data_IF_541573403905
#
_entry.id   IF_541573403905
#
_cell.length_a   1.000
_cell.length_b   1.000
_cell.length_c   1.000
_cell.angle_alpha   90.00
_cell.angle_beta   90.00
_cell.angle_gamma   90.00
#
_symmetry.space_group_name_H-M   'P 1'
#
loop_
_entity.id
_entity.type
_entity.pdbx_description
1 polymer ?
#
# COMPACT_ATOMS: atom_id res chain seq x y z
N UNK A 1 -9.78 -6.44 4.50
CA UNK A 1 -8.40 -6.81 4.74
C UNK A 1 -8.37 -5.36 5.58
N UNK A 2 -6.66 -5.05 6.08
CA UNK A 2 -6.29 -4.14 6.25
C UNK A 2 -5.77 -3.54 4.88
N UNK A 3 -5.88 -2.86 4.64
CA UNK A 3 -5.81 -1.38 3.08
C UNK A 3 -4.68 -0.90 3.19
N UNK A 4 -3.60 -1.08 2.45
CA UNK A 4 -2.45 0.13 2.21
C UNK A 4 -2.14 0.36 0.74
N UNK A 5 -1.48 1.66 0.41
CA UNK A 5 -0.75 1.69 -0.72
C UNK A 5 0.43 2.54 -0.79
N UNK A 6 1.39 2.60 -1.77
CA UNK A 6 2.87 2.59 -1.79
C UNK A 6 2.46 4.34 -2.14
N UNK A 7 1.88 4.90 -2.65
CA UNK A 7 1.56 6.30 -3.09
C UNK A 7 0.36 6.94 -2.09
N UNK A 8 1.35 7.92 -1.90
CA UNK A 8 0.86 9.27 -0.80
C UNK A 8 -0.85 10.04 -1.53
N UNK A 9 -0.82 10.09 -2.54
CA UNK A 9 -2.08 10.36 -3.71
C UNK A 9 -2.85 9.51 -3.83
N UNK A 10 -2.79 8.20 -3.64
CA UNK A 10 -3.78 7.00 -3.37
C UNK A 10 -4.76 7.27 -1.97
N UNK A 11 -3.73 7.28 -0.73
CA UNK A 11 -4.02 7.23 0.05
C UNK A 11 -5.23 8.60 0.85
N UNK A 12 -4.65 9.96 0.20
CA UNK A 12 -5.40 11.13 0.49
C UNK A 12 -6.53 11.21 -0.03
N UNK A 13 -6.90 10.42 -0.76
CA UNK A 13 -8.32 10.13 -1.45
C UNK A 13 -9.52 9.91 -0.26
N UNK A 14 -8.80 9.38 1.17
CA UNK A 14 -9.36 8.85 2.02
C UNK A 14 -9.46 9.26 3.71
N UNK A 15 -8.79 10.28 3.06
CA UNK A 15 -8.37 11.32 4.22
C UNK A 15 -9.15 12.77 4.11
N UNK A 16 -10.45 13.05 5.03
CA UNK A 16 -10.81 14.51 5.17
C UNK A 16 -10.23 15.21 6.41
N UNK A 17 -10.32 16.17 6.16
CA UNK A 17 -9.76 17.62 6.83
C UNK A 17 -10.27 17.62 8.12
N UNK A 18 -9.62 17.82 9.10
CA UNK A 18 -10.37 18.46 10.38
C UNK A 18 -9.22 19.73 10.72
N UNK A 19 -10.26 20.87 10.87
CA UNK A 19 -9.10 22.83 11.27
C UNK A 19 -8.48 22.73 10.33
N UNK A 20 -7.81 22.09 9.26
CA UNK A 20 -7.43 22.49 8.29
C UNK A 20 -6.17 21.67 7.90
N UNK A 21 -5.83 20.46 8.86
CA UNK A 21 -4.72 19.45 9.14
C UNK A 21 -5.51 17.87 8.96
N UNK A 22 -4.61 17.48 8.10
CA UNK A 22 -5.09 15.79 7.26
C UNK A 22 -3.77 15.17 8.16
N UNK A 23 -4.29 13.99 8.64
CA UNK A 23 -3.38 12.93 9.30
C UNK A 23 -3.34 11.58 8.09
N UNK A 24 -2.08 11.22 8.30
CA UNK A 24 -1.75 9.38 7.72
C UNK A 24 -0.96 9.13 8.34
N UNK A 25 -1.30 7.54 8.23
CA UNK A 25 -0.46 6.85 8.86
C UNK A 25 0.92 5.97 8.31
N UNK A 26 2.20 6.19 8.69
CA UNK A 26 3.07 5.13 7.40
C UNK A 26 3.06 4.32 8.53
N UNK A 27 3.05 2.88 7.51
CA UNK A 27 2.83 1.61 8.25
C UNK A 27 3.77 0.60 7.89
N UNK A 28 4.79 0.07 8.46
CA UNK A 28 5.54 -1.23 8.26
C UNK A 28 4.55 -2.53 7.74
N UNK A 29 4.35 -3.18 7.26
CA UNK A 29 3.53 -4.14 6.45
C UNK A 29 4.57 -5.64 6.45
N UNK A 30 4.28 -6.51 7.11
CA UNK A 30 4.75 -7.66 6.51
C UNK A 30 4.32 -8.51 5.74
N UNK A 31 4.36 -8.37 4.27
CA UNK A 31 3.55 -9.01 3.06
C UNK A 31 3.80 -10.15 2.85
N UNK A 32 5.13 -10.75 3.01
CA UNK A 32 5.41 -11.75 3.09
C UNK A 32 4.92 -12.42 0.88
N UNK A 33 4.59 -13.27 1.14
CA UNK A 33 3.83 -13.94 -0.36
C UNK A 33 2.67 -13.17 -1.21
N UNK A 34 2.96 -12.29 -2.02
CA UNK A 34 2.15 -11.48 -2.58
C UNK A 34 1.13 -12.05 -3.59
N UNK A 35 -0.18 -12.64 -3.50
CA UNK A 35 -0.78 -12.54 -4.55
C UNK A 35 -1.17 -11.69 -5.18
N UNK A 36 -0.81 -11.31 -6.83
CA UNK A 36 -1.29 -10.51 -7.34
C UNK A 36 -2.70 -10.88 -8.35
N UNK A 37 -3.13 -9.24 -8.29
CA UNK A 37 -4.73 -9.46 -8.86
C UNK A 37 -4.45 -7.69 -9.90
N UNK A 38 -5.55 -8.22 -11.01
CA UNK A 38 -5.80 -7.13 -12.23
C UNK A 38 -7.13 -6.85 -11.84
N UNK A 39 -7.86 -7.41 -11.08
CA UNK A 39 -9.57 -7.11 -11.43
C UNK A 39 -10.12 -7.41 -9.71
N UNK A 40 -10.91 -6.41 -8.87
CA UNK A 40 -11.95 -6.11 -7.94
C UNK A 40 -12.38 -7.41 -7.56
N UNK A 41 -12.18 -8.18 -6.72
CA UNK A 41 -12.49 -9.42 -5.66
C UNK A 41 -12.58 -8.76 -4.73
N UNK A 42 -14.17 -8.34 -3.84
CA UNK A 42 -14.66 -7.92 -2.70
C UNK A 42 -14.81 -9.28 -2.08
N UNK A 43 -14.48 -10.89 -2.38
CA UNK A 43 -15.24 -11.85 -2.05
C UNK A 43 -13.96 -11.92 -0.76
N UNK A 44 -13.22 -11.65 -1.25
CA UNK A 44 -11.48 -12.17 -0.56
C UNK A 44 -11.71 -11.18 1.02
N UNK A 45 -11.51 -12.26 1.68
CA UNK A 45 -12.04 -12.28 3.20
C UNK A 45 -10.31 -12.52 3.90
N UNK A 46 -8.99 -13.44 2.94
CA UNK A 46 -8.15 -14.07 3.59
C UNK A 46 -7.03 -13.85 2.47
N UNK A 47 -5.83 -13.83 2.88
CA UNK A 47 -4.99 -14.20 1.61
C UNK A 47 -5.54 -15.88 0.74
N UNK A 48 -5.50 -15.70 -0.26
CA UNK A 48 -5.36 -17.31 -0.95
C UNK A 48 -4.37 -17.91 -0.44
N UNK A 49 -4.78 -19.59 -0.55
CA UNK A 49 -3.90 -20.55 -0.27
C UNK A 49 -2.73 -20.47 -0.25
N UNK A 50 -1.45 -20.28 0.05
CA UNK A 50 0.23 -20.37 -0.14
C UNK A 50 0.42 -19.21 -0.47
N UNK A 51 -0.01 -17.59 -0.03
CA UNK A 51 0.30 -16.49 -0.23
C UNK A 51 -0.18 -15.58 1.23
N UNK A 52 0.41 -14.72 1.66
CA UNK A 52 0.60 -14.41 3.08
C UNK A 52 -0.52 -12.93 2.85
N UNK A 53 -0.33 -12.11 1.40
CA UNK A 53 -1.51 -10.82 1.32
C UNK A 53 -1.54 -11.33 -0.50
N UNK A 54 -2.48 -9.99 -0.74
CA UNK A 54 -2.43 -9.76 -2.01
C UNK A 54 -2.51 -8.17 -2.33
N UNK A 55 -1.87 -8.72 -3.40
CA UNK A 55 -1.31 -7.35 -4.01
C UNK A 55 -2.47 -6.91 -5.06
N UNK A 56 -3.16 -5.86 -5.37
CA UNK A 56 -3.61 -5.06 -6.34
C UNK A 56 -3.22 -4.42 -6.99
N UNK A 57 -2.96 -5.04 -8.21
CA UNK A 57 -1.86 -4.04 -9.01
C UNK A 57 -1.83 -3.11 -9.69
N UNK A 58 -2.08 -2.04 -9.80
CA UNK A 58 -2.04 -0.79 -10.32
C UNK A 58 -1.82 -0.77 -11.80
N UNK A 59 -1.78 -0.09 -12.52
CA UNK A 59 -1.53 0.72 -14.09
C UNK A 59 -0.04 1.73 -13.79
N UNK A 60 -0.11 2.51 -12.36
CA UNK A 60 0.89 3.23 -11.93
C UNK A 60 1.23 2.52 -10.21
N UNK A 61 3.09 2.84 -10.72
CA UNK A 61 3.94 2.58 -9.35
C UNK A 61 4.81 3.23 -9.25
N UNK A 62 5.44 3.85 -8.10
CA UNK A 62 6.98 3.86 -7.68
C UNK A 62 7.64 2.78 -8.28
N UNK A 63 8.51 3.64 -9.23
CA UNK A 63 9.43 2.75 -10.25
C UNK A 63 10.69 2.05 -9.40
N UNK A 64 10.90 2.45 -7.97
CA UNK A 64 12.43 2.35 -7.30
C UNK A 64 11.95 2.11 -5.21
N UNK A 65 12.29 1.60 -5.20
CA UNK A 65 12.35 1.38 -3.47
C UNK A 65 13.74 0.96 -2.99
N UNK A 66 13.56 1.85 -1.57
CA UNK A 66 14.81 2.24 -0.79
C UNK A 66 14.63 1.24 0.71
N UNK A 67 16.01 0.16 0.66
CA UNK A 67 15.78 -0.73 1.83
C UNK A 67 16.18 0.65 2.57
N UNK A 68 15.70 0.74 4.12
CA UNK A 68 15.85 1.12 5.22
C UNK A 68 16.10 0.04 6.22
N UNK A 69 16.64 -0.15 7.25
CA UNK A 69 16.83 -0.55 8.55
C UNK A 69 15.77 -0.04 9.54
N UNK A 70 14.62 -0.93 10.48
CA UNK A 70 13.71 -0.26 11.43
C UNK A 70 13.67 -1.73 12.23
N UNK A 71 14.09 -1.53 13.78
CA UNK A 71 14.29 -2.70 14.56
C UNK A 71 15.05 -3.72 14.33
N UNK A 72 16.26 -3.58 13.36
CA UNK A 72 17.18 -4.65 12.57
C UNK A 72 16.56 -5.65 11.59
N UNK A 73 15.26 -4.91 11.15
CA UNK A 73 14.68 -5.26 10.16
C UNK A 73 14.51 -4.31 8.32
N UNK A 74 14.79 -5.05 7.57
CA UNK A 74 15.16 -4.61 6.07
C UNK A 74 14.07 -4.13 6.08
N UNK A 75 13.37 -2.95 5.53
CA UNK A 75 11.68 -2.84 5.18
C UNK A 75 12.37 -1.19 3.98
N UNK A 76 11.35 -2.32 3.14
CA UNK A 76 11.24 -1.92 1.81
C UNK A 76 10.48 -0.04 1.59
N UNK A 77 10.77 0.86 1.43
CA UNK A 77 10.10 2.31 1.30
C UNK A 77 10.06 2.74 -0.38
N UNK A 78 9.12 2.75 -0.53
CA UNK A 78 8.25 2.98 -2.11
C UNK A 78 9.83 4.73 -2.47
N UNK A 79 10.16 4.68 -4.08
CA UNK A 79 10.51 5.64 -4.11
C UNK A 79 10.57 6.43 -5.52
N UNK A 80 10.71 7.72 -5.77
CA UNK A 80 10.41 8.27 -7.44
C UNK A 80 8.85 8.40 -7.41
N UNK A 81 8.50 9.00 -8.51
CA UNK A 81 7.33 9.26 -9.28
C UNK A 81 6.61 8.27 -9.63
N UNK A 82 5.39 8.33 -9.88
CA UNK A 82 4.99 6.49 -10.17
C UNK A 82 5.01 6.66 -12.00
N UNK A 83 5.30 5.47 -12.74
CA UNK A 83 5.63 5.17 -13.75
C UNK A 83 4.61 3.75 -14.51
N UNK A 84 3.96 3.69 -15.06
CA UNK A 84 3.43 2.68 -15.90
C UNK A 84 3.80 1.86 -15.74
N UNK A 85 3.31 0.63 -15.36
CA UNK A 85 3.75 -0.58 -14.66
C UNK A 85 3.95 -1.84 -15.67
N UNK A 86 4.69 -2.33 -16.25
CA UNK A 86 4.77 -3.18 -17.21
C UNK A 86 3.72 -4.64 -16.70
N UNK A 87 2.61 -5.14 -17.20
CA UNK A 87 2.05 -6.34 -17.60
C UNK A 87 0.62 -6.05 -16.29
N UNK A 88 0.56 -4.46 -16.32
CA UNK A 88 -0.27 -3.90 -15.35
C UNK A 88 -1.57 -3.64 -16.38
N UNK A 89 -1.53 -4.13 -18.01
CA UNK A 89 -2.11 -3.22 -18.97
C UNK A 89 -3.73 -4.40 -18.75
N UNK A 90 -4.84 -3.12 -18.40
CA UNK A 90 -6.01 -3.61 -18.25
C UNK A 90 -6.20 -4.14 -16.70
N UNK A 91 -5.61 -3.61 -15.40
CA UNK A 91 -5.89 -3.88 -14.66
C UNK A 91 -7.07 -2.86 -14.45
N UNK A 92 -7.94 -2.78 -13.51
CA UNK A 92 -9.05 -2.36 -13.01
C UNK A 92 -8.60 -0.80 -11.92
N UNK A 93 -7.14 -1.36 -11.17
CA UNK A 93 -6.66 -0.08 -10.37
C UNK A 93 -5.44 0.81 -10.99
N UNK A 94 -5.82 1.86 -11.00
CA UNK A 94 -4.68 2.99 -11.17
C UNK A 94 -3.61 2.85 -10.49
N UNK A 95 -3.76 2.11 -9.10
CA UNK A 95 -2.80 2.58 -7.87
C UNK A 95 -2.53 1.21 -7.17
N UNK A 96 -1.34 0.80 -6.87
CA UNK A 96 -1.09 -0.35 -6.29
C UNK A 96 -2.43 -0.25 -4.78
N UNK A 97 -3.05 -1.14 -4.05
CA UNK A 97 -3.52 -2.01 -3.00
C UNK A 97 -2.76 -2.95 -2.59
N UNK A 98 -1.89 -2.80 -1.21
CA UNK A 98 -1.64 -4.06 -0.83
C UNK A 98 -2.61 -4.48 0.16
N UNK A 99 -3.11 -5.59 0.72
CA UNK A 99 -3.99 -6.14 1.68
C UNK A 99 -3.34 -6.94 2.21
N UNK A 100 -3.73 -7.06 3.43
CA UNK A 100 -3.14 -7.90 4.56
C UNK A 100 -4.09 -8.24 5.38
N UNK A 101 -4.17 -9.55 5.76
CA UNK A 101 -5.95 -9.82 6.48
C UNK A 101 -5.76 -10.09 7.94
N UNK A 102 -4.07 -10.01 8.39
CA UNK A 102 -3.98 -9.89 9.93
C UNK A 102 -3.89 -8.86 10.54
N UNK A 103 -4.25 -8.42 11.56
CA UNK A 103 -3.45 -6.94 12.37
C UNK A 103 -2.03 -7.27 12.95
N UNK A 104 -1.77 -8.37 12.77
CA UNK A 104 -0.56 -9.23 13.52
C UNK A 104 0.87 -8.57 12.60
N UNK A 105 -0.01 -8.86 10.83
CA UNK A 105 0.65 -8.03 9.80
C UNK A 105 1.30 -7.22 10.22
N UNK A 106 0.80 -5.56 10.16
CA UNK A 106 1.30 -4.27 10.42
C UNK A 106 1.71 -3.51 11.45
N UNK A 107 2.52 -3.17 11.71
CA UNK A 107 3.18 -1.75 12.83
C UNK A 107 3.23 -0.59 12.50
N UNK A 108 2.33 0.38 13.09
CA UNK A 108 2.27 1.82 12.65
C UNK A 108 4.16 2.58 13.03
N UNK A 109 4.27 3.06 12.03
CA UNK A 109 5.90 3.17 12.69
C UNK A 109 5.50 5.10 12.45
N UNK A 110 4.94 5.67 11.69
CA UNK A 110 5.12 7.49 11.55
C UNK A 110 3.40 7.75 11.64
N UNK A 111 3.27 8.75 12.06
CA UNK A 111 2.11 9.45 11.96
C UNK A 111 2.32 11.06 11.39
N UNK A 112 1.85 11.13 10.37
CA UNK A 112 2.05 12.33 9.46
C UNK A 112 0.95 13.44 9.31
N UNK A 113 1.15 14.44 9.60
CA UNK A 113 0.42 15.76 9.73
C UNK A 113 0.33 16.47 8.60
N UNK A 114 -0.27 16.63 7.74
CA UNK A 114 -0.10 17.67 6.33
C UNK A 114 -1.49 18.88 6.83
N UNK A 115 -1.00 20.31 6.23
CA UNK A 115 -1.81 21.16 5.99
C UNK A 115 -2.62 20.96 4.95
N UNK A 116 -3.88 21.31 4.91
CA UNK A 116 -5.27 21.00 3.72
C UNK A 116 -5.25 22.06 2.96
N UNK A 117 -3.61 22.79 2.90
CA UNK A 117 -4.17 24.33 2.04
C UNK A 117 -2.67 23.89 1.31
#
# INVERSE_FOLDING_TARGET
>A
GIYLADQHQKSAWYVSPARGTIVMFLVEAALGKEKGILRDDHTLTAAPKGYDSVLARGTHAPPDFEEIEIDGNKVSVPQGKPKEVAGAKGSSFAHNEFLIYKESQHRIRYVLAFDSK
#
